data_IF_467505011200
#
_entry.id   IF_467505011200
#
_cell.length_a   1.000
_cell.length_b   1.000
_cell.length_c   1.000
_cell.angle_alpha   90.00
_cell.angle_beta   90.00
_cell.angle_gamma   90.00
#
_symmetry.space_group_name_H-M   'P 1'
#
loop_
_entity.id
_entity.type
_entity.pdbx_description
1 polymer ?
#
# COMPACT_ATOMS: atom_id res chain seq x y z
N UNK A 1 -0.57 2.53 24.14
CA UNK A 1 -0.14 0.90 24.23
C UNK A 1 -2.13 0.27 24.22
N UNK A 2 -3.09 1.55 24.74
CA UNK A 2 -4.66 1.32 24.95
C UNK A 2 -5.19 0.96 23.56
N UNK A 3 -5.14 1.64 22.25
CA UNK A 3 -5.66 1.45 21.31
C UNK A 3 -5.30 -0.01 20.21
N UNK A 4 -4.55 -0.94 20.68
CA UNK A 4 -4.48 -2.19 19.99
C UNK A 4 -5.30 -3.24 20.48
N UNK A 5 -5.47 -2.68 21.52
CA UNK A 5 -6.59 -4.22 22.18
C UNK A 5 -8.26 -3.78 21.75
N UNK A 6 -8.41 -2.79 20.97
CA UNK A 6 -9.76 -2.83 20.45
C UNK A 6 -9.54 -3.34 18.58
N UNK A 7 -8.85 -2.87 18.19
CA UNK A 7 -8.80 -3.48 16.91
C UNK A 7 -8.96 -5.13 16.56
N UNK A 8 -8.53 -6.36 17.57
CA UNK A 8 -8.32 -7.17 17.75
C UNK A 8 -9.73 -7.89 17.59
N UNK A 9 -10.95 -6.94 19.08
CA UNK A 9 -11.71 -7.75 19.19
C UNK A 9 -12.74 -7.15 17.96
N UNK A 10 -12.89 -6.64 17.51
CA UNK A 10 -14.02 -6.30 16.36
C UNK A 10 -13.19 -7.00 15.11
N UNK A 11 -12.01 -7.79 14.87
CA UNK A 11 -11.88 -8.36 13.59
C UNK A 11 -11.94 -9.67 14.00
N UNK A 12 -12.31 -10.03 15.77
CA UNK A 12 -12.87 -11.96 15.87
C UNK A 12 -14.21 -11.46 15.94
N UNK A 13 -14.99 -10.79 15.97
CA UNK A 13 -16.46 -10.76 15.64
C UNK A 13 -16.76 -11.28 14.52
N UNK A 14 -16.24 -10.66 13.15
CA UNK A 14 -16.60 -10.92 11.94
C UNK A 14 -16.51 -12.09 11.61
N UNK A 15 -15.91 -13.40 12.38
CA UNK A 15 -15.71 -14.17 11.57
C UNK A 15 -16.09 -15.45 12.39
N UNK A 16 -17.15 -14.76 13.28
CA UNK A 16 -18.35 -15.73 14.08
C UNK A 16 -19.85 -15.57 12.87
N UNK A 17 -20.01 -14.77 12.15
CA UNK A 17 -21.14 -14.83 11.32
C UNK A 17 -20.58 -15.74 9.88
N UNK A 18 -20.18 -17.33 10.03
CA UNK A 18 -20.43 -18.14 9.19
C UNK A 18 -21.82 -18.25 8.29
N UNK A 19 -22.27 -18.11 7.20
CA UNK A 19 -23.20 -18.45 6.87
C UNK A 19 -23.53 -20.24 6.99
N UNK A 20 -24.13 -20.60 8.07
CA UNK A 20 -24.19 -22.31 8.07
C UNK A 20 -25.13 -22.85 7.04
N UNK A 21 -24.24 -23.45 5.20
CA UNK A 21 -25.45 -23.72 4.40
C UNK A 21 -25.27 -23.17 3.42
N UNK A 22 -24.51 -22.40 2.47
CA UNK A 22 -24.89 -22.42 0.93
C UNK A 22 -23.50 -23.58 0.51
N UNK A 23 -23.88 -25.14 -0.06
CA UNK A 23 -23.44 -25.36 -0.23
C UNK A 23 -23.04 -24.65 -1.93
N UNK A 24 -21.56 -24.90 -2.09
CA UNK A 24 -21.63 -23.59 -3.00
C UNK A 24 -21.51 -24.27 -4.47
N UNK A 25 -23.26 -23.86 -4.85
CA UNK A 25 -23.45 -24.16 -6.68
C UNK A 25 -21.66 -23.44 -7.22
N UNK A 26 -21.67 -24.07 -8.00
CA UNK A 26 -19.85 -24.04 -8.98
C UNK A 26 -20.24 -23.11 -9.83
N UNK A 27 -20.81 -21.77 -8.97
CA UNK A 27 -20.46 -20.36 -10.14
C UNK A 27 -19.31 -20.10 -10.50
N UNK A 28 -18.98 -20.09 -11.99
CA UNK A 28 -17.51 -19.98 -12.42
C UNK A 28 -17.40 -18.46 -12.19
N UNK A 29 -18.05 -17.10 -11.98
CA UNK A 29 -17.58 -16.42 -11.22
C UNK A 29 -17.70 -16.20 -9.91
N UNK A 30 -16.45 -16.09 -9.40
CA UNK A 30 -16.48 -15.39 -7.74
C UNK A 30 -16.06 -13.72 -7.58
N UNK A 31 -16.86 -13.09 -6.41
CA UNK A 31 -15.85 -11.72 -5.85
C UNK A 31 -15.35 -12.32 -4.90
N UNK A 32 -14.50 -11.80 -4.62
CA UNK A 32 -13.47 -11.11 -3.16
C UNK A 32 -13.15 -10.10 -2.55
N UNK A 33 -13.09 -9.99 -1.30
CA UNK A 33 -12.98 -8.65 -0.60
C UNK A 33 -11.77 -8.97 0.41
N UNK A 34 -11.01 -8.00 0.10
CA UNK A 34 -9.97 -8.39 1.73
C UNK A 34 -9.32 -7.38 1.71
N UNK A 35 -8.33 -7.33 2.61
CA UNK A 35 -7.42 -6.63 3.47
C UNK A 35 -6.23 -6.55 4.35
N UNK A 36 -5.18 -6.57 5.01
CA UNK A 36 -4.22 -6.49 5.40
C UNK A 36 -2.98 -5.91 5.51
N UNK A 37 -2.07 -5.91 5.21
CA UNK A 37 -0.85 -5.72 5.31
C UNK A 37 0.08 -5.25 4.13
N UNK A 38 0.84 -4.20 3.55
CA UNK A 38 2.08 -4.38 2.71
C UNK A 38 3.14 -3.98 3.84
N UNK A 39 4.42 -4.68 3.07
CA UNK A 39 5.44 -4.86 3.69
C UNK A 39 6.60 -3.97 2.41
N UNK A 40 7.18 -2.90 2.50
CA UNK A 40 7.74 -2.99 1.63
C UNK A 40 9.02 -3.92 1.44
N UNK A 41 9.40 -3.80 0.35
CA UNK A 41 10.84 -4.92 0.37
C UNK A 41 12.32 -3.79 -0.31
N UNK A 42 13.59 -4.54 -0.41
CA UNK A 42 14.58 -3.65 -0.92
C UNK A 42 14.90 -2.57 -0.71
N UNK A 43 15.18 -1.62 -1.29
CA UNK A 43 15.57 -0.03 -1.02
C UNK A 43 14.50 0.77 -0.66
N UNK A 44 13.19 0.32 -0.78
CA UNK A 44 12.49 0.95 -0.52
C UNK A 44 11.75 0.93 0.93
N UNK A 45 12.15 -0.14 1.72
CA UNK A 45 12.12 -0.11 2.69
C UNK A 45 12.34 0.85 3.74
N UNK A 46 13.61 1.19 3.43
CA UNK A 46 14.41 2.42 3.88
C UNK A 46 13.51 3.91 3.95
N UNK A 47 12.58 4.28 2.71
CA UNK A 47 12.23 5.65 2.93
C UNK A 47 10.98 5.40 3.07
N UNK A 48 9.96 4.13 3.13
CA UNK A 48 9.22 3.79 3.71
C UNK A 48 8.56 2.46 4.65
N UNK A 49 7.68 2.92 5.81
CA UNK A 49 7.25 1.92 6.37
C UNK A 49 5.61 1.04 6.22
N UNK A 50 5.65 0.41 7.02
CA UNK A 50 4.49 -0.74 6.52
C UNK A 50 3.24 -0.18 6.50
N UNK A 51 2.43 -1.24 6.21
CA UNK A 51 1.29 0.26 5.54
C UNK A 51 -0.05 -1.44 5.70
N UNK A 52 -0.92 -0.87 5.33
CA UNK A 52 -2.19 -1.43 5.14
C UNK A 52 -2.69 -1.76 3.53
N UNK A 53 -3.48 -2.69 3.19
CA UNK A 53 -4.55 -2.68 1.99
C UNK A 53 -5.36 -3.45 2.37
N UNK A 54 -6.55 -3.00 0.92
CA UNK A 54 -7.97 -3.14 0.75
C UNK A 54 -7.37 -3.54 -0.64
N UNK A 55 -8.46 -4.85 -0.90
CA UNK A 55 -8.85 -5.43 -2.44
C UNK A 55 -9.91 -5.51 -2.72
N UNK A 56 -10.00 -5.62 -3.94
CA UNK A 56 -11.14 -6.27 -4.50
C UNK A 56 -11.22 -7.27 -5.52
N UNK A 57 -11.39 -8.53 -5.80
CA UNK A 57 -11.11 -9.25 -6.52
C UNK A 57 -12.45 -9.85 -7.85
N UNK A 58 -12.06 -9.82 -9.03
CA UNK A 58 -13.17 -10.80 -9.69
C UNK A 58 -12.68 -11.91 -10.58
N UNK A 59 -13.12 -13.54 -9.76
CA UNK A 59 -12.03 -14.43 -10.61
C UNK A 59 -13.11 -15.60 -11.58
N UNK A 60 -12.94 -15.40 -12.42
CA UNK A 60 -13.41 -16.48 -13.23
C UNK A 60 -12.94 -17.85 -13.91
N UNK A 61 -13.90 -18.80 -13.21
CA UNK A 61 -13.22 -20.54 -13.26
C UNK A 61 -12.92 -21.21 -14.06
N UNK A 62 -12.11 -20.96 -15.43
CA UNK A 62 -11.78 -21.75 -16.47
C UNK A 62 -12.13 -23.26 -16.39
N UNK A 63 -11.35 -24.03 -15.10
CA UNK A 63 -11.62 -25.26 -14.87
C UNK A 63 -11.79 -24.97 -13.60
N UNK A 64 -11.84 -26.10 -13.10
CA UNK A 64 -11.98 -26.54 -11.45
C UNK A 64 -10.72 -25.93 -10.62
N UNK A 65 -10.05 -26.28 -11.78
CA UNK A 65 -8.41 -26.36 -10.97
C UNK A 65 -7.78 -25.11 -11.83
N UNK A 66 -8.12 -24.00 -12.55
CA UNK A 66 -7.70 -22.81 -13.66
C UNK A 66 -8.71 -21.65 -13.50
N UNK A 67 -8.30 -20.25 -12.55
CA UNK A 67 -9.18 -19.34 -12.81
C UNK A 67 -8.50 -18.37 -13.31
N UNK A 68 -8.90 -17.22 -14.19
CA UNK A 68 -8.46 -15.44 -14.15
C UNK A 68 -9.02 -14.81 -13.17
N UNK A 69 -7.98 -14.22 -12.74
CA UNK A 69 -8.59 -12.88 -11.61
C UNK A 69 -8.21 -11.60 -11.97
N UNK A 70 -8.94 -10.90 -12.28
CA UNK A 70 -9.13 -9.47 -11.90
C UNK A 70 -8.82 -8.53 -10.84
N UNK A 71 -7.76 -8.15 -9.76
CA UNK A 71 -7.50 -7.48 -8.73
C UNK A 71 -7.68 -6.22 -8.95
N UNK A 72 -8.29 -5.48 -8.18
CA UNK A 72 -7.83 -4.06 -7.62
C UNK A 72 -7.43 -3.73 -6.28
N UNK A 73 -6.63 -2.93 -5.84
CA UNK A 73 -5.90 -2.92 -4.55
C UNK A 73 -5.89 -1.62 -4.34
N UNK A 74 -5.70 -1.32 -3.55
CA UNK A 74 -5.33 0.33 -2.65
C UNK A 74 -4.23 -0.25 -0.95
N UNK A 75 -3.18 0.69 -1.36
CA UNK A 75 -2.18 0.37 -0.39
C UNK A 75 -1.83 1.75 0.04
N UNK A 76 -2.51 1.80 1.68
CA UNK A 76 -1.78 3.18 2.09
C UNK A 76 -0.33 2.59 2.75
N UNK A 77 1.04 3.36 2.45
CA UNK A 77 2.19 2.79 2.78
C UNK A 77 2.89 4.13 4.22
N UNK A 78 3.22 3.52 5.11
CA UNK A 78 3.47 4.40 6.10
C UNK A 78 4.03 5.10 6.11
N UNK A 79 4.62 6.72 6.80
CA UNK A 79 5.47 7.46 6.86
C UNK A 79 6.57 7.26 7.62
N UNK A 80 7.97 6.91 7.25
CA UNK A 80 9.19 6.80 7.89
C UNK A 80 9.62 8.36 7.88
N UNK A 81 10.86 8.46 9.25
CA UNK A 81 11.63 9.98 9.18
C UNK A 81 12.71 9.47 8.08
N UNK A 82 13.10 10.38 7.60
CA UNK A 82 14.76 10.65 6.92
C UNK A 82 15.27 11.84 7.24
N UNK A 83 16.12 12.09 7.96
CA UNK A 83 16.76 13.05 8.62
C UNK A 83 18.25 13.47 7.30
N UNK A 84 17.72 14.24 6.84
CA UNK A 84 19.09 14.89 5.93
C UNK A 84 19.67 16.15 6.36
N UNK A 85 20.81 16.22 6.19
CA UNK A 85 21.30 17.45 6.73
C UNK A 85 21.32 18.64 5.52
N UNK A 86 20.63 19.45 5.65
CA UNK A 86 20.27 20.47 4.49
C UNK A 86 21.01 22.06 5.11
N UNK A 87 21.98 22.64 4.30
CA UNK A 87 22.39 24.15 4.37
C UNK A 87 21.15 24.80 3.48
N UNK A 88 20.95 26.02 4.93
CA UNK A 88 19.82 27.00 4.20
C UNK A 88 20.24 28.17 3.29
N UNK A 89 21.83 28.52 3.22
CA UNK A 89 22.97 29.14 2.67
C UNK A 89 23.69 28.03 1.96
N UNK A 90 24.53 28.65 1.27
CA UNK A 90 26.12 28.22 0.36
C UNK A 90 27.17 28.15 1.81
N UNK A 91 27.10 29.17 2.52
CA UNK A 91 27.64 29.69 3.79
C UNK A 91 27.51 28.85 5.04
N UNK A 92 26.54 28.42 5.24
CA UNK A 92 25.90 28.40 6.73
C UNK A 92 25.60 26.74 6.68
N UNK A 93 26.09 26.41 8.05
CA UNK A 93 26.43 24.96 8.43
C UNK A 93 25.20 24.00 8.20
N UNK A 94 25.25 22.67 7.98
CA UNK A 94 24.13 21.75 7.75
C UNK A 94 23.41 22.10 9.00
N UNK A 95 22.13 21.63 9.11
CA UNK A 95 21.11 21.44 10.12
C UNK A 95 19.99 20.57 9.46
N UNK A 96 20.37 19.23 10.47
CA UNK A 96 19.74 17.75 10.19
C UNK A 96 18.04 18.63 9.76
N UNK A 97 17.80 18.18 8.93
CA UNK A 97 16.20 18.69 8.83
C UNK A 97 15.55 17.17 8.15
N UNK A 98 14.19 16.75 9.04
CA UNK A 98 13.40 15.97 9.21
C UNK A 98 12.09 15.87 7.87
N UNK A 99 12.39 14.50 6.96
CA UNK A 99 11.54 14.34 6.25
C UNK A 99 10.72 13.34 6.07
N UNK A 100 9.55 13.50 5.47
CA UNK A 100 8.58 12.37 6.07
C UNK A 100 8.01 12.17 4.30
N UNK A 101 8.09 10.53 4.27
CA UNK A 101 8.04 10.05 2.61
C UNK A 101 6.21 9.47 3.39
N UNK A 102 5.44 9.42 2.39
CA UNK A 102 3.85 9.07 1.98
C UNK A 102 4.10 8.48 0.54
N UNK A 103 3.50 6.90 0.44
CA UNK A 103 2.70 6.55 -0.71
C UNK A 103 1.55 6.07 -0.65
N UNK A 104 0.56 6.36 -1.03
CA UNK A 104 -0.71 5.56 -1.45
C UNK A 104 -0.81 4.71 -2.83
N UNK A 105 -0.18 3.47 -2.64
CA UNK A 105 -0.44 2.66 -3.99
C UNK A 105 -1.73 1.94 -4.28
N UNK A 106 -1.91 2.24 -5.88
CA UNK A 106 -2.64 1.79 -6.37
C UNK A 106 -2.59 0.84 -7.09
N UNK A 107 -3.28 -0.31 -7.44
CA UNK A 107 -2.68 -1.30 -8.63
C UNK A 107 -3.88 -2.11 -9.20
N UNK A 108 -4.59 -2.24 -10.73
CA UNK A 108 -4.95 -3.16 -11.18
C UNK A 108 -4.09 -4.87 -12.12
N UNK A 109 -4.32 -5.54 -11.71
CA UNK A 109 -3.69 -7.25 -11.94
C UNK A 109 -4.49 -8.00 -12.59
N UNK A 110 -3.59 -8.70 -13.56
CA UNK A 110 -4.87 -9.48 -14.35
C UNK A 110 -3.83 -11.47 -13.84
N UNK A 111 -4.36 -11.63 -13.07
CA UNK A 111 -3.91 -12.95 -12.61
C UNK A 111 -3.97 -14.26 -12.85
N UNK A 112 -3.09 -15.31 -13.60
CA UNK A 112 -3.76 -16.78 -13.60
C UNK A 112 -3.43 -17.47 -12.23
N UNK A 113 -4.91 -18.07 -11.92
CA UNK A 113 -4.82 -18.66 -10.27
C UNK A 113 -4.84 -20.23 -10.66
N UNK A 114 -4.04 -21.45 -9.84
CA UNK A 114 -4.41 -22.09 -10.17
C UNK A 114 -4.38 -22.92 -8.70
N UNK A 115 -5.12 -23.53 -8.48
CA UNK A 115 -5.93 -24.30 -7.31
C UNK A 115 -5.52 -25.88 -7.18
N UNK A 116 -6.10 -26.31 -6.19
CA UNK A 116 -6.52 -27.49 -5.66
C UNK A 116 -8.06 -27.69 -6.09
N UNK A 117 -8.53 -28.59 -6.51
CA UNK A 117 -9.87 -28.12 -7.23
C UNK A 117 -10.89 -29.01 -5.54
N UNK A 118 -10.65 -29.98 -4.91
CA UNK A 118 -11.33 -30.42 -3.47
C UNK A 118 -10.65 -30.04 -2.51
N UNK A 119 -11.55 -30.85 -1.34
CA UNK A 119 -10.97 -30.27 -0.27
C UNK A 119 -11.56 -29.15 0.81
N UNK A 120 -11.61 -29.74 1.66
CA UNK A 120 -11.90 -28.02 2.78
C UNK A 120 -10.86 -27.06 3.08
N UNK A 121 -9.80 -27.79 2.71
CA UNK A 121 -8.62 -26.25 2.37
C UNK A 121 -8.07 -27.11 1.22
N UNK A 122 -8.52 -25.32 0.34
CA UNK A 122 -7.90 -25.50 -0.88
C UNK A 122 -6.58 -24.64 -1.28
N UNK A 123 -5.35 -25.24 -1.17
CA UNK A 123 -4.55 -23.79 -1.51
C UNK A 123 -4.22 -23.88 -2.87
N UNK A 124 -3.61 -22.49 -3.49
CA UNK A 124 -4.05 -21.96 -4.81
C UNK A 124 -2.49 -21.43 -4.93
N UNK A 125 -1.87 -21.09 -6.05
CA UNK A 125 -0.72 -20.33 -6.33
C UNK A 125 -0.69 -19.68 -7.60
N UNK A 126 -0.86 -18.38 -7.84
CA UNK A 126 -1.10 -16.91 -8.41
C UNK A 126 0.36 -16.75 -9.10
N UNK A 127 0.27 -16.20 -10.70
CA UNK A 127 1.11 -15.39 -10.89
C UNK A 127 0.16 -14.46 -11.89
N UNK A 128 0.50 -13.18 -12.06
CA UNK A 128 0.24 -11.95 -13.13
C UNK A 128 0.78 -10.68 -13.15
N UNK A 129 0.27 -10.01 -13.83
CA UNK A 129 1.20 -8.59 -14.68
C UNK A 129 -0.37 -7.66 -13.99
N UNK A 130 0.23 -5.97 -14.08
CA UNK A 130 -0.15 -5.09 -13.98
C UNK A 130 -0.02 -4.07 -13.77
N UNK A 131 -1.12 -2.80 -13.79
CA UNK A 131 -0.29 -1.38 -13.95
C UNK A 131 -0.68 -0.58 -12.15
N UNK A 132 0.70 -0.11 -12.20
CA UNK A 132 1.13 0.40 -10.56
C UNK A 132 0.77 2.04 -10.77
N UNK A 133 -0.06 2.52 -9.94
CA UNK A 133 0.06 3.54 -9.95
C UNK A 133 0.37 4.32 -8.19
N UNK A 134 1.62 5.08 -8.43
CA UNK A 134 2.62 5.43 -7.04
C UNK A 134 2.43 6.50 -6.65
N UNK A 135 1.43 7.47 -6.36
CA UNK A 135 1.53 8.91 -6.09
C UNK A 135 2.47 8.92 -4.80
N UNK A 136 3.56 9.50 -4.63
CA UNK A 136 4.61 9.69 -3.59
C UNK A 136 4.55 11.01 -3.10
N UNK A 137 4.74 11.64 -1.41
CA UNK A 137 4.64 13.07 -1.36
C UNK A 137 5.69 13.03 -0.24
N UNK A 138 6.38 14.27 -0.63
CA UNK A 138 7.95 13.89 0.67
C UNK A 138 6.98 15.52 1.52
N UNK A 139 7.04 15.08 2.62
CA UNK A 139 6.37 15.89 3.44
C UNK A 139 7.42 16.71 4.59
N UNK A 140 7.80 18.11 5.10
CA UNK A 140 8.34 18.38 6.00
C UNK A 140 7.67 18.90 7.48
N UNK A 141 8.03 18.50 8.86
CA UNK A 141 7.32 19.45 9.75
C UNK A 141 7.52 20.99 9.66
N UNK A 142 6.57 21.76 9.96
CA UNK A 142 6.00 22.84 10.00
C UNK A 142 5.71 23.46 11.40
N UNK A 143 5.51 24.90 11.58
CA UNK A 143 4.76 25.49 12.38
C UNK A 143 3.44 26.73 11.75
N UNK A 144 2.13 26.24 11.57
CA UNK A 144 1.57 27.34 11.16
C UNK A 144 0.66 27.87 12.21
N UNK A 145 0.30 29.43 11.38
CA UNK A 145 -0.81 30.04 12.22
C UNK A 145 -2.41 29.69 11.75
N UNK A 146 -3.22 28.92 12.84
CA UNK A 146 -4.65 29.05 12.62
C UNK A 146 -4.76 30.02 13.12
N UNK A 147 -6.00 30.91 12.40
CA UNK A 147 -6.82 32.00 13.16
C UNK A 147 -7.47 31.20 13.64
N UNK A 148 -8.30 32.14 15.19
CA UNK A 148 -9.07 31.63 15.80
C UNK A 148 -10.90 31.65 14.78
N UNK A 149 -11.47 30.30 15.25
CA UNK A 149 -13.03 30.45 14.49
C UNK A 149 -14.08 29.92 15.00
N UNK A 150 -14.86 30.30 15.04
CA UNK A 150 -15.90 29.79 15.65
C UNK A 150 -17.04 28.76 14.89
N UNK A 151 -17.15 27.15 15.26
CA UNK A 151 -17.53 26.26 14.20
C UNK A 151 -19.09 26.52 14.23
N UNK A 152 -19.83 26.94 13.18
CA UNK A 152 -21.47 26.89 13.15
C UNK A 152 -22.38 25.97 13.27
N UNK A 153 -22.12 24.44 13.27
CA UNK A 153 -22.26 23.25 13.67
C UNK A 153 -22.57 22.95 15.25
N UNK A 154 -20.93 23.06 15.63
CA UNK A 154 -21.17 22.60 17.06
C UNK A 154 -20.75 23.68 18.37
N UNK A 155 -21.36 24.97 17.70
CA UNK A 155 -20.82 25.87 18.31
C UNK A 155 -20.19 26.50 19.37
N UNK A 156 -18.84 25.69 19.10
CA UNK A 156 -17.54 25.92 19.46
C UNK A 156 -16.64 26.35 19.31
N UNK A 157 -16.27 27.50 19.90
CA UNK A 157 -15.26 28.66 19.64
C UNK A 157 -13.49 27.75 19.27
N UNK A 158 -12.84 27.41 18.41
CA UNK A 158 -11.63 26.69 18.53
C UNK A 158 -10.60 28.18 19.03
N UNK A 159 -9.77 28.55 19.92
CA UNK A 159 -8.82 29.48 19.70
C UNK A 159 -7.75 29.40 18.71
N UNK A 160 -7.20 30.94 18.49
CA UNK A 160 -6.22 30.78 17.29
C UNK A 160 -5.16 30.43 17.93
N UNK A 161 -3.83 30.07 16.97
CA UNK A 161 -2.93 29.42 17.82
C UNK A 161 -2.36 29.00 17.06
N UNK A 162 -0.46 28.87 17.25
CA UNK A 162 0.49 28.30 16.39
C UNK A 162 0.20 26.73 16.25
N UNK A 163 0.02 25.31 15.29
CA UNK A 163 -0.41 24.24 15.17
C UNK A 163 0.75 23.46 14.28
N UNK A 164 1.29 22.59 14.25
CA UNK A 164 2.14 21.51 14.10
C UNK A 164 1.53 21.37 12.45
N UNK A 165 2.17 21.92 11.18
CA UNK A 165 1.69 21.46 9.89
C UNK A 165 2.82 20.71 9.01
N UNK A 166 2.34 20.16 7.90
CA UNK A 166 3.07 19.51 7.27
C UNK A 166 3.39 20.26 6.08
N UNK A 167 4.31 20.22 5.89
CA UNK A 167 4.69 21.44 4.36
C UNK A 167 4.87 20.37 3.30
N UNK A 168 4.16 20.10 2.34
CA UNK A 168 4.87 19.44 1.24
C UNK A 168 5.80 20.18 0.52
N UNK A 169 7.07 19.62 0.62
CA UNK A 169 8.02 19.83 -0.40
C UNK A 169 8.43 19.30 -1.52
N UNK A 170 7.97 18.19 -1.97
CA UNK A 170 7.62 17.70 -3.30
C UNK A 170 6.76 16.33 -3.00
N UNK A 171 5.78 16.56 -4.50
CA UNK A 171 5.06 15.63 -4.87
C UNK A 171 5.30 14.63 -6.56
N UNK A 172 5.06 13.63 -6.37
CA UNK A 172 5.72 12.78 -7.54
C UNK A 172 4.99 11.60 -7.67
N UNK A 173 4.33 11.49 -8.94
CA UNK A 173 3.00 10.17 -8.95
C UNK A 173 4.18 9.65 -10.65
N UNK A 174 4.19 8.13 -10.50
CA UNK A 174 4.31 7.41 -11.53
C UNK A 174 3.38 6.33 -11.78
N UNK A 175 3.13 6.10 -12.96
CA UNK A 175 2.62 4.98 -13.45
C UNK A 175 3.14 4.05 -13.83
N UNK A 176 3.23 2.68 -13.34
CA UNK A 176 4.36 2.06 -13.96
C UNK A 176 3.68 0.77 -14.08
N UNK A 177 4.51 -0.61 -15.37
CA UNK A 177 3.85 -1.82 -15.43
C UNK A 177 4.54 -2.39 -13.99
N UNK A 178 4.37 -3.92 -13.74
CA UNK A 178 4.41 -4.77 -12.82
C UNK A 178 4.11 -6.27 -12.99
N UNK A 179 4.93 -7.19 -11.94
CA UNK A 179 4.23 -8.55 -12.01
C UNK A 179 4.21 -8.58 -10.38
N UNK A 180 3.33 -9.90 -10.63
CA UNK A 180 2.90 -10.39 -9.02
C UNK A 180 3.23 -12.09 -9.09
N UNK A 181 3.47 -12.58 -7.89
CA UNK A 181 3.67 -13.95 -7.88
C UNK A 181 3.18 -14.15 -6.21
N UNK A 182 2.00 -15.17 -6.34
CA UNK A 182 1.94 -15.83 -4.87
C UNK A 182 1.40 -16.22 -4.62
N UNK A 183 0.61 -17.37 -3.04
CA UNK A 183 -0.05 -18.25 -3.00
C UNK A 183 -0.94 -17.86 -1.54
N UNK A 184 -1.66 -18.87 -2.08
CA UNK A 184 -2.84 -18.67 -0.48
C UNK A 184 -3.63 -20.25 -0.60
N UNK A 185 -4.61 -20.02 0.58
CA UNK A 185 -5.22 -20.74 1.04
C UNK A 185 -6.92 -20.49 1.27
N UNK A 186 -7.67 -21.44 0.57
CA UNK A 186 -8.99 -21.02 0.50
C UNK A 186 -10.05 -22.18 2.13
N UNK A 187 -10.63 -20.94 2.46
CA UNK A 187 -11.23 -22.44 3.81
C UNK A 187 -13.00 -22.28 3.81
N UNK A 188 -13.36 -22.55 2.94
CA UNK A 188 -14.87 -22.12 2.48
C UNK A 188 -15.18 -20.90 1.79
N UNK A 189 -15.74 -19.81 2.72
CA UNK A 189 -15.67 -18.33 1.43
C UNK A 189 -14.23 -17.58 2.81
N UNK A 190 -13.91 -17.83 3.53
CA UNK A 190 -13.14 -17.14 4.28
C UNK A 190 -10.96 -17.44 3.56
N UNK A 191 -10.44 -16.70 3.06
CA UNK A 191 -8.83 -16.84 2.27
C UNK A 191 -7.90 -15.96 2.89
N UNK A 192 -6.98 -16.39 3.31
CA UNK A 192 -5.59 -15.76 3.44
C UNK A 192 -4.52 -15.97 2.23
N UNK A 193 -3.76 -14.72 1.86
CA UNK A 193 -2.85 -14.40 0.68
C UNK A 193 -1.76 -14.20 1.00
N UNK A 194 -0.61 -14.39 0.52
CA UNK A 194 0.58 -13.54 0.38
C UNK A 194 0.86 -13.69 -1.18
N UNK A 195 1.11 -12.03 -1.57
CA UNK A 195 1.59 -11.53 -3.05
C UNK A 195 3.30 -11.21 -2.59
N UNK A 196 4.22 -11.41 -3.67
CA UNK A 196 4.86 -10.51 -4.07
C UNK A 196 4.65 -9.92 -5.67
N UNK A 197 4.94 -8.57 -5.05
CA UNK A 197 4.82 -7.59 -6.43
C UNK A 197 6.45 -7.07 -6.69
N UNK A 198 6.53 -6.85 -8.23
CA UNK A 198 7.70 -6.28 -8.65
C UNK A 198 7.62 -5.40 -9.60
N UNK A 199 8.01 -4.26 -9.24
CA UNK A 199 7.12 -2.99 -10.39
C UNK A 199 8.21 -2.44 -10.63
N UNK A 200 8.54 -2.53 -11.90
CA UNK A 200 9.53 -1.75 -13.27
C UNK A 200 9.17 -0.04 -12.91
N UNK A 201 10.38 0.61 -12.34
CA UNK A 201 9.77 1.79 -11.86
C UNK A 201 10.51 2.70 -13.22
N UNK A 202 10.28 4.08 -13.07
CA UNK A 202 10.95 4.78 -14.19
C UNK A 202 12.57 5.46 -13.91
N UNK A 203 13.11 4.92 -14.69
CA UNK A 203 14.77 6.08 -14.61
C UNK A 203 14.59 7.50 -14.43
N UNK A 204 15.30 7.39 -13.16
CA UNK A 204 15.03 8.94 -12.40
C UNK A 204 16.95 9.24 -12.50
N UNK A 205 17.07 10.46 -13.25
CA UNK A 205 18.42 10.98 -13.51
C UNK A 205 18.46 11.92 -12.05
N UNK A 206 19.89 11.19 -11.99
CA UNK A 206 20.24 11.72 -10.48
C UNK A 206 20.94 13.17 -10.22
N UNK A 207 19.98 14.34 -10.95
CA UNK A 207 20.40 15.34 -10.59
C UNK A 207 20.13 16.36 -9.34
N UNK A 208 20.83 15.94 -8.26
CA UNK A 208 20.58 17.13 -7.05
C UNK A 208 21.15 17.83 -7.34
N UNK A 209 20.81 19.39 -7.06
CA UNK A 209 21.11 20.49 -6.63
C UNK A 209 22.72 20.46 -6.91
N UNK A 210 23.59 19.75 -6.03
CA UNK A 210 25.02 19.65 -5.91
C UNK A 210 25.56 19.13 -7.60
N UNK A 211 26.01 20.17 -7.98
CA UNK A 211 26.65 19.86 -9.71
C UNK A 211 27.37 18.13 -9.45
N UNK A 212 26.78 17.25 -10.38
CA UNK A 212 27.45 15.83 -10.58
C UNK A 212 28.91 16.34 -10.84
N UNK A 213 30.13 15.22 -10.56
CA UNK A 213 31.29 15.35 -10.24
C UNK A 213 31.17 15.53 -12.38
N UNK A 214 32.05 15.77 -13.32
CA UNK A 214 32.14 15.88 -14.03
C UNK A 214 32.22 14.11 -14.97
N UNK A 215 31.40 13.99 -15.18
CA UNK A 215 31.37 12.14 -16.10
C UNK A 215 30.04 11.39 -15.71
N UNK A 216 29.65 11.55 -14.32
CA UNK A 216 29.00 10.45 -13.51
C UNK A 216 27.40 10.81 -13.75
N UNK A 217 26.66 10.01 -14.75
CA UNK A 217 25.34 9.95 -14.93
C UNK A 217 25.35 9.25 -14.33
N UNK A 218 24.30 9.06 -12.75
CA UNK A 218 23.77 7.76 -12.38
C UNK A 218 22.93 7.97 -12.13
N UNK A 219 22.18 7.08 -13.58
CA UNK A 219 20.72 7.14 -13.59
C UNK A 219 20.53 6.00 -12.56
N UNK A 220 19.40 6.10 -11.51
CA UNK A 220 18.41 5.03 -10.89
C UNK A 220 17.32 4.79 -11.10
N UNK A 221 16.81 3.53 -11.71
CA UNK A 221 15.82 2.63 -11.47
C UNK A 221 15.35 2.90 -10.40
N UNK A 222 13.80 3.17 -10.45
CA UNK A 222 13.21 3.40 -8.68
C UNK A 222 12.23 2.25 -9.37
N UNK A 223 12.69 1.31 -8.86
CA UNK A 223 11.80 0.05 -8.74
C UNK A 223 11.30 -0.25 -7.60
N UNK A 224 10.16 -0.55 -7.44
CA UNK A 224 9.04 -1.14 -6.37
C UNK A 224 9.19 -2.53 -6.43
N UNK A 225 9.40 -3.20 -4.88
CA UNK A 225 8.82 -4.47 -4.42
C UNK A 225 8.61 -4.53 -3.33
N UNK A 226 7.03 -5.05 -3.25
CA UNK A 226 6.51 -4.92 -2.22
C UNK A 226 5.89 -6.37 -1.68
N UNK A 227 5.56 -6.95 -0.37
CA UNK A 227 5.08 -8.15 0.27
C UNK A 227 3.74 -8.07 0.57
N UNK A 228 2.76 -8.60 0.20
CA UNK A 228 1.50 -7.89 0.64
C UNK A 228 0.35 -9.60 1.03
N UNK A 229 0.28 -9.22 2.03
CA UNK A 229 0.00 -10.05 3.16
C UNK A 229 -2.15 -9.45 3.12
N UNK A 230 -3.10 -10.48 2.73
CA UNK A 230 -4.04 -10.89 2.92
C UNK A 230 -5.51 -11.42 3.26
N UNK A 231 -5.74 -10.90 4.11
CA UNK A 231 -7.10 -12.08 4.37
C UNK A 231 -8.63 -11.10 4.20
N UNK A 232 -9.29 -12.18 3.71
CA UNK A 232 -10.49 -11.99 2.86
C UNK A 232 -11.55 -12.90 2.97
N UNK A 233 -12.67 -12.71 2.02
CA UNK A 233 -14.17 -13.20 1.87
C UNK A 233 -14.01 -13.34 0.53
N UNK A 234 -14.04 -14.78 -0.30
CA UNK A 234 -14.55 -14.73 -1.39
C UNK A 234 -15.71 -15.26 -1.44
N UNK A 235 -16.66 -14.95 -2.42
CA UNK A 235 -18.26 -15.62 -2.70
C UNK A 235 -18.75 -15.38 -4.47
#
# INVERSE_FOLDING_TARGET
MKHLTTCVVTAGLLLTMSPAGAEAQDNPVKFSLGGGFTVPNSEIKDHLGNGYNFNFGLEVSVTPAIAIEGLYSFNGLGQKRISIPVSPTPNAGSVPTDFFGDMNMQYGTANLVLRKPDGVVRPYGLVGAGVYYRPIKVTTPGVGFVPGYCDPFWYYCYPGGFVPVENIVGERSSTDFGMDFGGGVNFGAVYAELRYHYIWGPTVPTTGPVQPLPGVTAERKANGQFLVTTFGIRF
#
